data_IF_276703326791
#
_entry.id   IF_276703326791
#
_cell.length_a   1.000
_cell.length_b   1.000
_cell.length_c   1.000
_cell.angle_alpha   90.00
_cell.angle_beta   90.00
_cell.angle_gamma   90.00
#
_symmetry.space_group_name_H-M   'P 1'
#
loop_
_entity.id
_entity.type
_entity.pdbx_description
1 polymer ?
#
# COMPACT_ATOMS: atom_id res chain seq x y z
N UNK A 1 -24.00 10.53 19.36
CA UNK A 1 -22.38 10.44 19.36
C UNK A 1 -21.96 11.21 18.25
N UNK A 2 -20.97 12.12 17.85
CA UNK A 2 -20.49 12.43 16.63
C UNK A 2 -18.93 12.19 16.46
N UNK A 3 -19.01 11.20 15.61
CA UNK A 3 -17.70 10.71 15.19
C UNK A 3 -16.70 11.71 14.43
N UNK A 4 -15.98 12.08 14.27
CA UNK A 4 -14.67 12.51 13.62
C UNK A 4 -14.04 11.91 12.85
N UNK A 5 -14.06 11.94 11.52
CA UNK A 5 -13.05 11.03 10.65
C UNK A 5 -11.83 11.99 10.07
N UNK A 6 -10.65 11.79 10.07
CA UNK A 6 -9.65 12.20 9.18
C UNK A 6 -9.70 11.78 7.55
N UNK A 7 -9.21 12.46 6.81
CA UNK A 7 -8.96 12.06 5.64
C UNK A 7 -7.93 13.06 4.76
N UNK A 8 -7.29 12.53 3.74
CA UNK A 8 -6.96 13.63 2.90
C UNK A 8 -7.77 14.18 2.05
N UNK A 9 -7.60 15.20 1.28
CA UNK A 9 -8.66 16.00 0.22
C UNK A 9 -8.71 15.01 -0.99
N UNK A 10 -7.39 14.26 -1.73
CA UNK A 10 -7.27 13.21 -2.80
C UNK A 10 -8.68 12.37 -3.22
N UNK A 11 -9.08 12.45 -4.19
CA UNK A 11 -10.53 11.60 -4.45
C UNK A 11 -10.12 10.38 -3.95
N UNK A 12 -9.22 9.55 -4.22
CA UNK A 12 -8.84 8.28 -3.64
C UNK A 12 -8.91 8.44 -1.84
N UNK A 13 -8.11 8.87 -1.51
CA UNK A 13 -8.74 8.58 0.26
C UNK A 13 -10.22 9.36 0.63
N UNK A 14 -10.81 10.23 -0.30
CA UNK A 14 -11.78 10.49 0.41
C UNK A 14 -13.12 9.49 -0.37
N UNK A 15 -12.49 8.36 -0.87
CA UNK A 15 -13.46 7.75 -1.08
C UNK A 15 -13.62 6.59 -0.33
N UNK A 16 -12.16 6.11 0.36
CA UNK A 16 -11.65 5.10 1.22
C UNK A 16 -11.87 5.54 2.68
N UNK A 17 -12.20 6.74 3.01
CA UNK A 17 -13.24 7.67 3.96
C UNK A 17 -14.38 6.99 4.10
N UNK A 18 -15.00 7.55 3.16
CA UNK A 18 -16.24 7.48 2.37
C UNK A 18 -17.08 6.24 3.20
N UNK A 19 -16.08 5.24 2.04
CA UNK A 19 -16.17 3.66 2.32
C UNK A 19 -16.61 3.61 3.88
N UNK A 20 -15.64 3.58 4.50
CA UNK A 20 -15.22 3.27 6.17
C UNK A 20 -16.35 4.02 6.83
N UNK A 21 -16.94 4.90 6.73
CA UNK A 21 -18.26 5.81 7.45
C UNK A 21 -19.40 5.34 6.63
N UNK A 22 -19.46 4.94 5.61
CA UNK A 22 -20.69 4.17 5.20
C UNK A 22 -20.78 2.14 5.86
N UNK A 23 -19.79 1.79 5.95
CA UNK A 23 -19.83 0.47 6.60
C UNK A 23 -19.84 0.91 8.46
N UNK A 24 -19.54 2.09 9.14
CA UNK A 24 -19.72 2.11 10.04
C UNK A 24 -21.35 2.85 10.46
N UNK A 25 -22.09 3.48 9.56
CA UNK A 25 -23.20 3.80 9.49
C UNK A 25 -23.97 2.65 9.31
N UNK A 26 -24.10 1.45 8.20
CA UNK A 26 -24.55 0.08 8.68
C UNK A 26 -24.91 -0.78 9.65
N UNK A 27 -23.68 -0.28 10.20
CA UNK A 27 -23.62 -1.06 11.88
C UNK A 27 -24.41 -0.61 12.70
N UNK A 28 -23.97 1.03 13.08
CA UNK A 28 -24.80 1.92 14.34
C UNK A 28 -25.64 2.78 13.50
N UNK A 29 -26.85 2.67 13.40
CA UNK A 29 -27.92 3.53 13.58
C UNK A 29 -28.01 4.26 14.01
N UNK A 30 -27.80 5.95 13.50
CA UNK A 30 -27.81 7.08 13.81
C UNK A 30 -26.63 7.57 14.31
N UNK A 31 -25.47 6.99 14.14
CA UNK A 31 -24.32 7.23 14.17
C UNK A 31 -24.09 8.75 13.25
N UNK A 32 -23.84 10.13 13.61
CA UNK A 32 -23.02 11.22 13.28
C UNK A 32 -22.15 11.06 12.95
N UNK A 33 -21.84 11.31 11.52
CA UNK A 33 -20.08 11.27 11.06
C UNK A 33 -19.66 12.24 10.15
N UNK A 34 -18.64 13.02 10.82
CA UNK A 34 -18.31 14.20 9.96
C UNK A 34 -16.61 13.60 9.39
N UNK A 35 -16.58 14.06 8.19
CA UNK A 35 -15.38 14.14 7.54
C UNK A 35 -14.33 15.37 7.79
N UNK A 36 -13.56 15.37 8.24
CA UNK A 36 -12.32 16.47 8.60
C UNK A 36 -11.24 16.11 7.55
N UNK A 37 -11.22 17.49 6.38
CA UNK A 37 -10.42 17.01 5.26
C UNK A 37 -9.38 17.84 6.10
N UNK A 38 -7.98 17.77 5.29
CA UNK A 38 -6.79 17.95 5.37
C UNK A 38 -5.70 17.80 3.76
N UNK A 39 -4.61 19.30 3.88
CA UNK A 39 -3.67 18.97 2.66
C UNK A 39 -2.49 18.46 4.17
N UNK A 40 -1.26 17.38 3.37
CA UNK A 40 -0.38 16.63 3.85
C UNK A 40 0.60 17.51 2.71
N UNK A 41 1.96 17.38 3.66
CA UNK A 41 2.95 17.79 2.73
C UNK A 41 3.33 16.83 1.95
N UNK A 42 2.66 15.52 1.42
CA UNK A 42 3.41 14.90 0.94
C UNK A 42 1.98 15.04 -0.72
N UNK A 43 1.11 15.89 -0.43
CA UNK A 43 -0.35 16.50 -1.42
C UNK A 43 0.43 17.94 -1.74
N UNK A 44 1.24 17.93 -1.21
CA UNK A 44 2.24 19.80 -1.83
C UNK A 44 3.43 20.01 -2.38
N UNK A 45 4.18 18.64 -2.26
CA UNK A 45 5.20 18.37 -2.81
C UNK A 45 5.02 16.98 -4.20
N UNK A 46 4.59 17.92 -5.46
CA UNK A 46 5.15 16.41 -6.47
C UNK A 46 6.29 16.44 -6.83
N UNK A 47 7.02 17.23 -6.73
CA UNK A 47 8.14 17.36 -8.25
C UNK A 47 9.20 17.08 -7.50
N UNK A 48 9.31 16.37 -6.51
CA UNK A 48 10.60 15.84 -5.82
C UNK A 48 10.58 14.17 -5.21
N UNK A 49 11.74 13.39 -6.58
CA UNK A 49 11.45 12.11 -6.19
C UNK A 49 11.57 11.42 -4.64
N UNK A 50 10.75 10.08 -4.16
CA UNK A 50 10.56 9.77 -2.76
C UNK A 50 11.50 9.35 -1.97
N UNK A 51 12.45 8.76 -2.64
CA UNK A 51 13.97 8.73 -1.81
C UNK A 51 14.68 9.80 -1.34
N UNK A 52 14.32 10.93 -2.22
CA UNK A 52 15.03 12.34 -1.50
C UNK A 52 14.47 13.12 -0.58
N UNK A 53 13.15 12.49 -0.44
CA UNK A 53 12.18 13.42 0.70
C UNK A 53 12.47 13.17 2.06
N UNK A 54 13.12 11.93 2.61
CA UNK A 54 13.46 11.68 3.82
C UNK A 54 12.77 12.13 5.00
N UNK A 55 11.38 11.94 4.88
CA UNK A 55 10.33 12.55 5.28
C UNK A 55 9.65 11.23 5.71
N UNK A 56 9.89 10.54 7.10
CA UNK A 56 8.67 9.65 7.34
C UNK A 56 7.65 10.19 7.86
N UNK A 57 6.58 9.56 7.40
CA UNK A 57 5.13 9.94 7.75
C UNK A 57 4.95 11.39 6.74
N UNK A 58 5.59 11.32 5.48
CA UNK A 58 4.96 12.63 4.64
C UNK A 58 3.37 12.68 4.00
N UNK A 59 2.90 11.44 4.39
CA UNK A 59 0.96 11.24 4.29
C UNK A 59 0.48 11.09 5.53
N UNK A 60 0.76 11.23 6.81
CA UNK A 60 1.04 10.67 7.89
C UNK A 60 0.58 11.80 8.51
N UNK A 61 1.79 12.63 8.85
CA UNK A 61 2.08 13.50 10.12
C UNK A 61 0.51 14.54 10.70
N UNK A 62 0.34 15.15 9.70
CA UNK A 62 -0.80 16.30 9.94
C UNK A 62 -2.43 15.21 10.39
N UNK A 63 -2.50 13.96 10.08
CA UNK A 63 -3.55 13.30 10.81
C UNK A 63 -3.42 12.53 11.87
N UNK A 64 -1.83 12.56 12.14
CA UNK A 64 -1.62 11.66 13.52
C UNK A 64 -1.28 12.94 14.79
N UNK A 65 -0.76 14.47 14.03
CA UNK A 65 -1.21 15.30 14.93
C UNK A 65 -2.60 15.91 15.76
N UNK A 66 -3.60 15.52 14.56
CA UNK A 66 -4.86 15.54 15.12
C UNK A 66 -5.99 14.37 15.98
N UNK A 67 -5.15 13.44 15.79
CA UNK A 67 -5.71 12.59 16.33
C UNK A 67 -5.19 12.25 17.43
N UNK A 68 -3.43 12.58 17.84
CA UNK A 68 -3.35 12.94 19.18
C UNK A 68 -3.74 14.53 19.97
N UNK A 69 -4.30 15.46 18.87
CA UNK A 69 -5.02 16.47 19.56
C UNK A 69 -6.52 16.33 19.64
N UNK A 70 -6.85 15.36 19.70
CA UNK A 70 -8.05 14.44 19.60
C UNK A 70 -8.99 16.03 18.87
N UNK A 71 -9.17 16.28 17.69
CA UNK A 71 -9.76 16.73 17.01
C UNK A 71 -10.30 16.17 15.68
N UNK A 72 -9.90 15.47 15.85
CA UNK A 72 -10.69 13.86 14.85
C UNK A 72 -10.49 12.35 16.34
N UNK A 73 -11.62 11.69 15.90
CA UNK A 73 -11.62 10.39 16.80
C UNK A 73 -10.85 9.13 16.60
N UNK A 74 -10.82 9.20 14.59
CA UNK A 74 -10.10 8.28 13.56
C UNK A 74 -9.38 8.73 12.64
N UNK A 75 -8.05 8.17 11.64
CA UNK A 75 -7.54 8.67 10.54
C UNK A 75 -8.11 7.37 9.42
N UNK A 76 -8.31 7.67 8.13
CA UNK A 76 -8.01 6.52 7.16
C UNK A 76 -7.44 6.55 6.16
N UNK A 77 -6.82 5.69 6.08
CA UNK A 77 -5.34 5.61 4.63
C UNK A 77 -5.53 4.33 3.86
N UNK A 78 -4.73 4.63 2.98
CA UNK A 78 -4.20 2.66 2.21
C UNK A 78 -3.20 2.93 3.42
N UNK A 79 -3.38 1.50 3.66
CA UNK A 79 -2.68 0.65 4.42
C UNK A 79 -0.83 0.42 4.21
N UNK A 80 -1.10 0.40 2.92
CA UNK A 80 0.42 0.56 2.80
C UNK A 80 1.38 1.82 2.47
N UNK A 81 0.68 3.32 2.60
CA UNK A 81 1.41 4.32 2.75
C UNK A 81 1.39 4.54 4.77
N UNK A 82 1.46 3.46 4.97
CA UNK A 82 1.47 3.79 6.58
C UNK A 82 3.07 3.31 6.80
N UNK A 83 3.54 3.99 7.92
CA UNK A 83 5.22 3.33 8.64
C UNK A 83 4.75 1.92 9.21
N UNK A 84 5.60 1.20 9.32
CA UNK A 84 5.67 -0.13 9.92
C UNK A 84 5.57 -0.07 11.22
N UNK A 85 5.68 1.22 11.90
CA UNK A 85 5.67 1.67 13.25
C UNK A 85 4.98 2.78 13.78
N UNK A 86 4.40 2.88 14.47
CA UNK A 86 3.20 3.81 14.92
C UNK A 86 4.07 5.50 15.27
N UNK A 87 3.48 6.57 15.19
CA UNK A 87 4.24 7.29 16.49
C UNK A 87 3.49 7.05 17.70
N UNK A 88 4.10 7.45 19.06
CA UNK A 88 3.70 7.02 20.24
C UNK A 88 2.00 7.76 20.86
N UNK A 89 1.77 6.66 21.24
CA UNK A 89 0.27 7.07 21.62
C UNK A 89 -0.87 6.52 20.86
N UNK A 90 -0.67 6.38 19.58
CA UNK A 90 -1.42 6.32 17.96
C UNK A 90 -1.05 4.36 17.99
N UNK A 91 -2.15 3.83 17.43
CA UNK A 91 -1.96 2.37 16.87
C UNK A 91 -3.12 2.21 15.73
N UNK A 92 -2.70 1.37 14.76
CA UNK A 92 -3.56 0.63 13.56
C UNK A 92 -5.00 -0.23 14.20
N UNK A 93 -5.83 0.73 14.07
CA UNK A 93 -6.98 -0.12 15.25
C UNK A 93 -7.51 -1.54 14.35
N UNK A 94 -7.06 -1.26 12.84
CA UNK A 94 -7.68 -2.53 12.23
C UNK A 94 -8.31 -1.99 10.93
N UNK A 95 -9.19 -2.77 9.83
CA UNK A 95 -9.10 -3.09 8.46
C UNK A 95 -9.97 -3.62 7.87
N UNK A 96 -10.94 -3.19 7.38
CA UNK A 96 -12.22 -3.70 6.45
C UNK A 96 -11.60 -4.56 5.55
N UNK A 97 -12.70 -5.28 5.36
CA UNK A 97 -11.99 -6.68 3.99
C UNK A 97 -11.17 -5.78 2.92
N UNK A 98 -10.20 -6.27 2.34
CA UNK A 98 -8.64 -6.24 1.56
C UNK A 98 -9.75 -6.26 0.29
N UNK A 99 -9.69 -5.18 -0.47
CA UNK A 99 -9.82 -5.06 -2.01
C UNK A 99 -8.49 -5.72 -2.59
N UNK A 100 -8.63 -5.24 -3.84
CA UNK A 100 -7.65 -6.20 -5.24
C UNK A 100 -6.14 -5.73 -4.39
N UNK A 101 -5.58 -6.94 -4.29
CA UNK A 101 -3.83 -6.33 -3.48
C UNK A 101 -2.82 -6.26 -4.46
N UNK A 102 -3.03 -6.82 -6.11
CA UNK A 102 -2.37 -6.73 -7.21
C UNK A 102 -1.98 -5.40 -7.71
N UNK A 103 -0.88 -5.25 -8.65
CA UNK A 103 -0.67 -3.98 -9.74
C UNK A 103 -1.50 -4.02 -11.04
N UNK A 104 -1.34 -3.24 -11.72
CA UNK A 104 -1.75 -3.30 -12.51
C UNK A 104 -1.04 -2.14 -13.98
N UNK A 105 -1.11 -3.10 -15.30
CA UNK A 105 -0.04 -2.35 -16.23
C UNK A 105 -1.46 -1.64 -16.83
N UNK A 106 -0.96 -0.09 -17.23
CA UNK A 106 -2.03 0.65 -17.81
C UNK A 106 -0.85 1.13 -19.39
N UNK A 107 -1.55 1.09 -20.58
CA UNK A 107 -0.87 1.49 -21.79
C UNK A 107 -1.92 1.68 -22.43
N UNK A 108 -1.68 2.94 -23.24
CA UNK A 108 -2.71 3.21 -24.58
C UNK A 108 -2.08 2.41 -25.66
N UNK A 109 -0.66 1.94 -25.67
CA UNK A 109 -0.48 0.98 -27.02
C UNK A 109 -0.44 -0.45 -26.81
N UNK A 110 0.15 -1.33 -25.70
CA UNK A 110 0.16 -2.52 -25.19
C UNK A 110 -1.10 -2.93 -24.08
N UNK A 111 -1.22 -3.80 -24.74
CA UNK A 111 -2.33 -5.19 -24.05
C UNK A 111 -1.59 -5.56 -22.84
N UNK A 112 -0.43 -6.01 -23.02
CA UNK A 112 0.39 -6.42 -21.90
C UNK A 112 1.72 -6.29 -21.53
N UNK A 113 2.42 -6.46 -20.55
CA UNK A 113 3.80 -6.21 -20.31
C UNK A 113 4.67 -7.66 -21.58
N UNK A 114 4.15 -8.24 -21.79
CA UNK A 114 4.44 -9.55 -23.20
C UNK A 114 4.31 -8.31 -24.23
N UNK A 115 3.90 -8.33 -24.77
CA UNK A 115 3.69 -6.94 -25.93
C UNK A 115 5.41 -6.13 -26.13
N UNK A 116 5.55 -6.05 -24.66
CA UNK A 116 6.37 -4.45 -24.84
C UNK A 116 8.08 -4.49 -25.67
N UNK A 117 7.87 -3.50 -26.66
CA UNK A 117 9.10 -3.28 -27.20
C UNK A 117 10.40 -3.87 -26.49
N UNK A 118 11.61 -4.31 -27.18
CA UNK A 118 12.76 -4.03 -26.26
C UNK A 118 13.51 -2.68 -26.12
N UNK A 119 13.54 -2.35 -24.76
CA UNK A 119 14.11 -1.02 -24.39
C UNK A 119 12.45 0.22 -24.12
N UNK A 120 11.10 -1.02 -23.80
CA UNK A 120 10.15 -0.19 -23.63
C UNK A 120 10.31 1.29 -22.52
N UNK A 121 9.65 2.01 -22.33
CA UNK A 121 9.84 3.33 -21.40
C UNK A 121 8.47 2.32 -20.31
N UNK A 122 8.78 2.18 -19.16
CA UNK A 122 7.26 2.04 -18.43
C UNK A 122 7.85 3.37 -17.11
N UNK A 123 6.62 4.03 -16.57
CA UNK A 123 6.74 4.85 -15.31
C UNK A 123 6.25 4.69 -13.79
N UNK A 124 7.13 5.04 -12.95
CA UNK A 124 6.34 4.31 -11.62
C UNK A 124 7.83 5.16 -10.60
N UNK A 125 7.08 5.38 -9.31
CA UNK A 125 7.54 5.93 -8.49
C UNK A 125 8.29 4.50 -7.09
N UNK A 126 7.64 3.63 -7.21
CA UNK A 126 7.82 2.61 -6.62
C UNK A 126 9.58 1.43 -7.11
N UNK A 127 10.04 1.57 -6.36
CA UNK A 127 11.57 0.95 -6.43
C UNK A 127 11.22 -0.59 -6.54
N UNK A 128 10.06 -1.30 -5.79
CA UNK A 128 9.55 -2.78 -5.59
C UNK A 128 9.48 -2.80 -7.11
N UNK A 129 8.59 -2.24 -7.47
CA UNK A 129 7.90 -2.30 -8.93
C UNK A 129 8.66 -2.28 -10.10
N UNK A 130 9.57 -1.04 -10.05
CA UNK A 130 10.48 -1.13 -10.57
C UNK A 130 11.53 -2.41 -11.10
N UNK A 131 12.22 -2.93 -9.60
CA UNK A 131 13.10 -3.57 -9.28
C UNK A 131 12.62 -5.11 -9.87
N UNK A 132 10.80 -5.35 -9.62
CA UNK A 132 10.55 -6.58 -9.91
C UNK A 132 10.07 -6.47 -11.38
N UNK A 133 10.43 -5.68 -12.35
CA UNK A 133 9.57 -5.54 -13.63
C UNK A 133 11.07 -5.49 -14.13
N UNK A 134 12.34 -4.88 -13.64
CA UNK A 134 13.28 -5.11 -14.12
C UNK A 134 14.08 -6.79 -14.19
N UNK A 135 13.75 -7.16 -13.08
CA UNK A 135 13.98 -8.85 -12.95
C UNK A 135 13.22 -9.52 -14.03
N UNK A 136 12.01 -9.35 -14.26
CA UNK A 136 11.07 -10.15 -14.90
C UNK A 136 11.47 -9.92 -16.56
N UNK A 137 11.64 -8.49 -16.81
CA UNK A 137 11.73 -8.35 -18.27
C UNK A 137 13.18 -7.16 -18.61
N UNK A 138 14.13 -7.51 -18.07
CA UNK A 138 15.51 -7.31 -18.66
C UNK A 138 15.48 -6.05 -19.51
N UNK A 139 15.96 -4.66 -19.39
CA UNK A 139 16.22 -3.59 -20.66
C UNK A 139 15.16 -3.10 -20.99
N UNK A 140 14.29 -3.21 -19.93
CA UNK A 140 13.34 -1.81 -19.42
C UNK A 140 13.75 -0.67 -18.88
N UNK A 141 13.22 0.30 -20.03
CA UNK A 141 13.80 1.69 -19.41
C UNK A 141 12.73 2.57 -17.97
N UNK A 142 12.76 3.24 -16.67
CA UNK A 142 12.33 3.69 -16.43
C UNK A 142 11.74 5.31 -15.87
N UNK A 143 11.04 6.01 -15.89
CA UNK A 143 10.80 7.44 -15.76
C UNK A 143 10.08 7.52 -14.47
N UNK A 144 10.32 8.73 -13.49
CA UNK A 144 9.71 8.91 -12.22
C UNK A 144 8.75 9.14 -12.24
N UNK A 145 7.95 8.86 -11.82
CA UNK A 145 5.90 9.15 -11.98
C UNK A 145 5.33 9.61 -10.43
N UNK A 146 4.67 10.67 -10.16
CA UNK A 146 4.53 11.10 -9.39
C UNK A 146 3.08 11.78 -9.49
N UNK A 147 2.50 12.13 -8.15
CA UNK A 147 1.01 12.89 -8.16
C UNK A 147 -0.35 12.05 -7.96
N UNK A 148 -1.32 12.31 -8.27
CA UNK A 148 -2.48 11.51 -7.72
C UNK A 148 -3.00 10.54 -8.91
N UNK A 149 -3.92 10.04 -8.89
CA UNK A 149 -4.31 8.90 -9.98
C UNK A 149 -4.23 9.78 -11.41
N UNK A 150 -4.96 10.67 -11.46
CA UNK A 150 -5.58 11.49 -12.85
C UNK A 150 -3.91 12.62 -13.34
N UNK A 151 -3.40 12.88 -12.10
CA UNK A 151 -2.16 13.69 -12.69
C UNK A 151 -1.18 12.27 -13.42
N UNK A 152 -0.84 11.06 -12.50
CA UNK A 152 0.02 10.08 -13.51
C UNK A 152 -0.79 9.82 -14.73
N UNK A 153 -2.38 9.44 -15.29
CA UNK A 153 -2.65 9.15 -16.82
C UNK A 153 -2.73 10.30 -17.45
N UNK A 154 -2.94 11.59 -17.13
CA UNK A 154 -2.27 12.96 -18.04
C UNK A 154 -0.89 12.46 -18.17
N UNK A 155 0.12 12.21 -16.97
CA UNK A 155 1.55 11.82 -17.59
C UNK A 155 1.43 11.03 -18.61
N UNK A 156 1.16 9.66 -18.16
CA UNK A 156 0.72 8.80 -19.47
C UNK A 156 1.16 9.13 -20.88
N UNK A 157 -0.14 9.52 -21.18
CA UNK A 157 -0.48 10.12 -22.12
C UNK A 157 0.59 11.48 -22.79
N UNK A 158 0.78 13.02 -21.89
CA UNK A 158 1.58 13.63 -22.13
C UNK A 158 3.47 13.64 -22.45
N UNK A 159 3.91 12.60 -21.86
CA UNK A 159 5.13 12.13 -22.25
C UNK A 159 5.15 10.59 -22.78
N UNK A 160 4.42 10.18 -23.48
CA UNK A 160 4.51 9.20 -24.41
C UNK A 160 5.10 8.22 -24.15
N UNK A 161 5.12 7.43 -22.91
CA UNK A 161 5.74 6.98 -21.93
C UNK A 161 4.96 5.14 -22.77
N UNK A 162 5.49 3.85 -22.57
CA UNK A 162 4.64 2.63 -23.19
C UNK A 162 3.83 2.54 -21.64
N UNK A 163 4.19 2.39 -21.10
CA UNK A 163 2.94 2.02 -19.96
C UNK A 163 3.29 2.87 -18.22
N UNK A 164 2.31 2.83 -17.01
CA UNK A 164 2.46 3.08 -16.09
C UNK A 164 2.07 1.81 -15.55
N UNK A 165 2.56 1.50 -14.26
CA UNK A 165 2.21 1.19 -12.72
C UNK A 165 0.69 1.11 -11.82
N UNK A 166 0.35 1.17 -11.52
CA UNK A 166 -0.79 1.10 -10.51
C UNK A 166 -1.08 0.08 -9.60
N UNK A 167 -1.98 0.64 -8.65
CA UNK A 167 -2.47 -0.68 -7.63
C UNK A 167 -3.49 -0.89 -7.89
N UNK A 168 -4.22 -1.90 -8.69
CA UNK A 168 -5.68 -2.43 -8.87
C UNK A 168 -6.66 -2.00 -8.09
N UNK A 169 -6.62 -2.07 -6.96
CA UNK A 169 -7.67 -1.63 -5.72
C UNK A 169 -7.84 -0.30 -6.38
N UNK A 170 -6.58 0.61 -6.56
CA UNK A 170 -6.99 2.20 -6.28
C UNK A 170 -7.80 2.51 -7.81
N UNK A 171 -7.80 1.70 -8.52
CA UNK A 171 -8.31 1.99 -9.97
C UNK A 171 -9.94 1.61 -10.11
N UNK A 172 -10.34 -0.11 -9.01
CA UNK A 172 -11.81 -0.52 -8.71
C UNK A 172 -12.27 0.45 -7.80
N UNK A 173 -11.43 1.33 -7.12
CA UNK A 173 -12.36 2.17 -6.06
C UNK A 173 -12.89 3.28 -6.56
N UNK A 174 -12.05 3.61 -7.64
CA UNK A 174 -12.31 5.06 -8.60
C UNK A 174 -13.08 4.76 -9.80
N UNK A 175 -13.86 3.68 -9.99
CA UNK A 175 -14.41 3.12 -11.34
C UNK A 175 -13.15 3.28 -12.63
N UNK A 176 -11.79 2.74 -12.81
CA UNK A 176 -11.10 2.82 -13.74
C UNK A 176 -10.42 1.78 -14.12
N UNK A 177 -11.35 0.22 -14.24
CA UNK A 177 -11.23 -0.57 -14.38
C UNK A 177 -11.00 -0.71 -16.28
N UNK A 178 -11.59 -0.11 -16.99
CA UNK A 178 -11.79 -0.12 -17.92
C UNK A 178 -10.18 0.78 -18.82
N UNK A 179 -8.93 0.88 -17.93
CA UNK A 179 -7.96 1.77 -18.60
C UNK A 179 -6.81 0.64 -17.92
N UNK A 180 -7.18 -0.42 -17.48
CA UNK A 180 -6.61 -1.01 -16.95
C UNK A 180 -6.23 -2.67 -18.14
N UNK A 181 -4.67 -2.60 -18.55
CA UNK A 181 -4.27 -3.33 -19.82
C UNK A 181 -4.01 -4.63 -19.55
N UNK A 182 -3.50 -5.04 -18.30
CA UNK A 182 -2.91 -6.10 -17.57
C UNK A 182 -3.16 -6.34 -16.20
N UNK A 183 -3.72 -6.88 -15.57
CA UNK A 183 -3.43 -7.10 -14.15
C UNK A 183 -2.22 -8.26 -13.68
N UNK A 184 -1.80 -7.42 -12.88
CA UNK A 184 -0.31 -7.96 -12.56
C UNK A 184 -0.35 -9.41 -11.37
N UNK A 185 -0.43 -10.34 -12.02
CA UNK A 185 -0.55 -11.67 -10.96
C UNK A 185 0.33 -11.79 -9.62
N UNK A 186 -0.03 -11.75 -8.76
CA UNK A 186 0.79 -11.32 -7.13
C UNK A 186 1.46 -12.51 -6.76
N UNK A 187 1.79 -13.66 -7.29
CA UNK A 187 2.71 -14.48 -7.05
C UNK A 187 3.99 -14.43 -7.80
N UNK A 188 3.79 -13.47 -8.63
CA UNK A 188 4.69 -13.18 -9.97
C UNK A 188 5.32 -11.84 -9.14
N UNK A 189 4.80 -10.68 -9.43
CA UNK A 189 4.81 -9.10 -9.01
C UNK A 189 4.03 -9.24 -7.84
N UNK A 190 5.02 -9.63 -5.92
CA UNK A 190 4.80 -9.46 -4.81
C UNK A 190 4.38 -8.01 -4.50
N UNK A 191 2.89 -7.87 -4.38
CA UNK A 191 2.32 -6.53 -3.83
C UNK A 191 3.14 -5.87 -2.66
N UNK A 192 2.79 -4.64 -2.58
CA UNK A 192 3.53 -3.82 -1.57
C UNK A 192 2.69 -3.95 0.09
N UNK A 193 3.26 -4.22 0.72
CA UNK A 193 2.72 -4.74 2.36
C UNK A 193 1.44 -4.19 2.51
N UNK A 194 0.06 -4.74 2.63
CA UNK A 194 -0.83 -4.08 2.77
C UNK A 194 -1.37 -3.55 1.64
N UNK A 195 -1.04 -3.99 0.49
CA UNK A 195 -1.60 -3.20 -0.64
C UNK A 195 -3.13 -3.40 -0.92
N UNK A 196 -3.81 -2.58 -1.16
CA UNK A 196 -5.36 -3.04 -1.10
C UNK A 196 -6.01 -3.04 0.34
N UNK A 197 -6.12 -2.77 0.87
CA UNK A 197 -6.19 -2.54 2.36
C UNK A 197 -6.42 -1.40 2.60
N UNK A 198 -7.66 -1.18 3.52
CA UNK A 198 -7.67 0.73 4.17
C UNK A 198 -7.18 0.25 5.55
N UNK A 199 -6.38 1.00 6.10
CA UNK A 199 -5.98 1.05 7.34
C UNK A 199 -7.04 2.37 8.44
N UNK A 200 -7.20 1.93 9.46
CA UNK A 200 -8.09 2.94 10.30
C UNK A 200 -7.38 3.32 11.34
N UNK A 201 -6.58 4.60 11.87
CA UNK A 201 -5.16 4.64 12.79
C UNK A 201 -6.32 5.55 14.01
N UNK A 202 -6.01 5.42 15.15
CA UNK A 202 -6.74 5.62 15.77
C UNK A 202 -5.67 6.04 17.40
N UNK A 203 -5.94 6.55 18.14
CA UNK A 203 -5.33 7.10 19.91
C UNK A 203 -4.97 5.65 20.52
N UNK A 204 -3.77 5.05 21.02
CA UNK A 204 -4.02 4.47 22.31
C UNK A 204 -5.22 4.42 23.12
N UNK A 205 -6.09 3.84 23.85
CA UNK A 205 -6.77 3.72 25.05
C UNK A 205 -7.89 4.10 24.87
N UNK A 206 -8.60 4.33 23.32
CA UNK A 206 -9.86 4.47 22.84
C UNK A 206 -10.53 3.44 23.02
N UNK A 207 -11.05 2.80 24.01
CA UNK A 207 -11.98 1.64 23.81
C UNK A 207 -12.92 1.91 23.11
N UNK A 208 -13.45 2.93 23.48
CA UNK A 208 -15.13 3.67 23.10
C UNK A 208 -14.87 3.51 21.38
N UNK A 209 -13.91 3.90 20.86
CA UNK A 209 -13.66 3.93 19.41
C UNK A 209 -13.55 2.59 18.84
N UNK A 210 -12.71 1.89 19.93
CA UNK A 210 -12.48 0.08 19.11
C UNK A 210 -13.96 -0.45 19.01
N UNK A 211 -14.37 -0.39 20.10
CA UNK A 211 -15.75 -1.09 20.23
C UNK A 211 -16.89 -0.71 18.82
N UNK A 212 -16.91 0.25 18.33
CA UNK A 212 -17.20 0.83 17.18
C UNK A 212 -16.82 0.76 16.23
N UNK A 213 -15.79 0.21 15.80
CA UNK A 213 -14.58 -0.18 14.23
C UNK A 213 -14.65 -1.62 14.56
N UNK A 214 -15.06 -2.09 15.47
CA UNK A 214 -14.53 -3.65 15.81
C UNK A 214 -15.86 -4.20 14.83
N UNK A 215 -17.12 -4.07 14.58
CA UNK A 215 -18.08 -4.84 13.65
C UNK A 215 -17.43 -4.44 11.97
N UNK A 216 -16.59 -3.13 11.63
CA UNK A 216 -16.27 -3.38 10.60
C UNK A 216 -15.13 -3.83 9.99
N UNK A 217 -14.20 -4.67 10.88
CA UNK A 217 -13.04 -5.29 10.73
C UNK A 217 -12.97 -6.22 10.32
N UNK A 218 -12.43 -6.45 9.36
CA UNK A 218 -12.03 -8.08 8.57
C UNK A 218 -11.39 -9.09 8.90
N UNK A 219 -10.92 -10.10 10.10
CA UNK A 219 -10.72 -10.96 10.83
C UNK A 219 -9.23 -11.30 9.68
N UNK A 220 -9.26 -11.96 8.53
CA UNK A 220 -8.55 -12.23 7.88
C UNK A 220 -7.85 -11.58 7.05
N UNK A 221 -8.34 -10.14 6.88
CA UNK A 221 -7.70 -8.95 6.56
C UNK A 221 -6.77 -8.92 7.54
N UNK A 222 -7.09 -8.55 8.39
CA UNK A 222 -6.31 -7.91 9.80
C UNK A 222 -5.39 -8.90 10.04
N UNK A 223 -5.06 -10.19 10.22
CA UNK A 223 -4.36 -11.10 10.10
C UNK A 223 -3.24 -11.01 9.09
N UNK A 224 -3.54 -10.99 7.69
CA UNK A 224 -3.22 -11.05 6.92
C UNK A 224 -1.58 -10.01 6.29
N UNK A 225 -2.66 -8.98 6.67
CA UNK A 225 -1.81 -7.74 7.00
C UNK A 225 -0.86 -7.04 8.29
N UNK A 226 -1.23 -7.79 9.26
CA UNK A 226 -0.63 -7.52 10.28
C UNK A 226 0.94 -8.73 10.23
N UNK A 227 1.19 -9.80 9.75
CA UNK A 227 2.40 -10.45 9.00
C UNK A 227 3.17 -9.97 8.06
N UNK A 228 2.08 -9.45 7.10
CA UNK A 228 3.04 -8.75 5.77
C UNK A 228 3.60 -7.28 6.33
N UNK A 229 3.31 -6.77 7.60
CA UNK A 229 3.89 -6.12 8.19
C UNK A 229 4.81 -5.83 9.36
N UNK A 230 4.79 -7.29 9.44
CA UNK A 230 5.67 -8.01 10.29
C UNK A 230 7.10 -8.57 9.65
N UNK A 231 6.40 -8.56 8.75
CA UNK A 231 8.06 -9.32 7.70
C UNK A 231 8.14 -7.81 7.45
N UNK A 232 8.06 -6.73 7.07
CA UNK A 232 8.38 -5.22 6.43
C UNK A 232 9.13 -4.62 8.32
N UNK A 233 8.40 -4.95 9.32
CA UNK A 233 9.73 -4.61 10.57
C UNK A 233 10.60 -4.72 10.61
N UNK A 234 10.70 -6.23 10.34
CA UNK A 234 11.99 -7.08 10.43
C UNK A 234 12.99 -6.95 9.58
N UNK A 235 12.52 -6.21 8.24
CA UNK A 235 13.55 -5.97 7.68
C UNK A 235 13.98 -4.82 6.93
N UNK A 236 13.36 -4.01 7.99
CA UNK A 236 13.45 -2.59 7.28
C UNK A 236 14.93 -2.28 7.61
N UNK A 237 15.56 -1.87 6.28
CA UNK A 237 16.69 -0.65 6.22
C UNK A 237 16.42 0.16 5.49
N UNK A 238 15.49 1.36 5.69
CA UNK A 238 15.04 3.09 5.38
C UNK A 238 14.49 2.99 4.48
N UNK A 239 13.56 3.85 4.52
CA UNK A 239 12.35 4.45 3.55
C UNK A 239 12.39 4.32 2.07
N UNK A 240 13.41 3.06 1.47
CA UNK A 240 13.03 3.38 0.05
C UNK A 240 13.65 1.95 -0.53
N UNK A 241 13.51 1.08 0.61
CA UNK A 241 13.52 -0.77 0.04
C UNK A 241 12.76 -1.30 -1.35
N UNK A 242 13.22 -1.59 -2.63
CA UNK A 242 12.02 -2.77 -3.12
C UNK A 242 12.06 -3.97 -2.44
N UNK A 243 10.87 -4.09 -1.82
CA UNK A 243 10.34 -5.06 -0.72
C UNK A 243 8.83 -5.16 -0.87
N UNK A 244 8.58 -6.48 -1.22
CA UNK A 244 6.76 -6.79 -1.46
C UNK A 244 6.46 -7.87 -0.53
N UNK A 245 5.57 -8.25 0.05
CA UNK A 245 4.78 -8.87 1.12
C UNK A 245 3.29 -9.19 0.33
N UNK A 246 2.69 -10.41 0.83
CA UNK A 246 1.42 -10.88 -0.03
C UNK A 246 0.74 -12.26 0.82
N UNK A 247 0.32 -11.87 1.67
CA UNK A 247 -0.50 -12.65 1.88
C UNK A 247 -1.66 -13.26 2.48
N UNK A 248 -2.75 -14.26 1.74
CA UNK A 248 -3.91 -14.92 2.10
C UNK A 248 -3.96 -15.95 2.32
N UNK A 249 -5.16 -16.25 2.51
CA UNK A 249 -6.17 -17.43 3.11
C UNK A 249 -7.15 -18.13 2.15
N UNK A 250 -6.52 -19.29 2.12
CA UNK A 250 -7.85 -20.53 1.27
C UNK A 250 -7.76 -21.64 2.32
N UNK A 251 -8.96 -21.63 2.44
CA UNK A 251 -9.53 -23.07 2.64
C UNK A 251 -8.91 -23.81 3.80
N UNK A 252 -8.70 -22.20 5.03
CA UNK A 252 -7.82 -22.21 6.31
C UNK A 252 -6.44 -22.78 6.37
N UNK A 253 -5.93 -22.34 4.97
CA UNK A 253 -4.47 -22.45 4.97
C UNK A 253 -4.14 -21.38 4.46
N UNK A 254 -2.89 -20.62 5.28
CA UNK A 254 -2.36 -19.59 4.74
C UNK A 254 -1.16 -19.82 4.07
N UNK A 255 -1.22 -18.79 2.93
CA UNK A 255 0.16 -18.64 1.83
C UNK A 255 0.81 -17.39 1.94
N UNK A 256 1.76 -16.90 2.45
CA UNK A 256 3.18 -15.83 2.63
C UNK A 256 3.47 -15.92 1.25
N UNK A 257 4.08 -14.94 0.51
CA UNK A 257 5.10 -14.85 -0.03
C UNK A 257 5.60 -13.22 0.12
N UNK A 258 7.01 -13.49 -0.11
CA UNK A 258 8.00 -12.49 0.32
C UNK A 258 8.66 -12.26 -0.82
N UNK A 259 9.23 -11.04 -0.79
CA UNK A 259 10.37 -10.35 -2.21
C UNK A 259 11.46 -9.62 -1.65
N UNK A 260 12.27 -9.33 -2.06
CA UNK A 260 13.23 -8.71 -1.75
C UNK A 260 14.26 -7.92 -3.21
N UNK A 261 14.70 -7.09 -3.81
CA UNK A 261 15.26 -6.74 -4.74
C UNK A 261 16.30 -5.14 -4.46
N UNK A 262 17.52 -5.67 -5.73
CA UNK A 262 18.17 -4.36 -5.69
C UNK A 262 17.29 -3.38 -6.47
N UNK A 263 17.72 -2.50 -6.45
CA UNK A 263 17.38 -0.84 -7.01
C UNK A 263 17.04 -0.67 -8.23
N UNK A 264 18.13 -1.63 -9.06
CA UNK A 264 18.25 -2.35 -10.86
C UNK A 264 17.97 -3.47 -10.96
N UNK A 265 17.23 -4.24 -9.97
CA UNK A 265 16.45 -5.59 -9.99
C UNK A 265 17.77 -6.92 -10.49
N UNK A 266 18.91 -6.26 -10.41
CA UNK A 266 19.58 -7.49 -10.38
C UNK A 266 20.07 -8.39 -9.47
N UNK A 267 19.72 -8.26 -8.36
CA UNK A 267 20.03 -9.39 -7.14
C UNK A 267 18.51 -9.25 -6.73
N UNK A 268 17.59 -10.32 -6.71
CA UNK A 268 16.21 -10.41 -6.02
C UNK A 268 16.67 -11.79 -5.31
N UNK A 269 15.43 -11.56 -4.43
CA UNK A 269 15.05 -13.19 -3.40
C UNK A 269 13.81 -12.94 -3.16
N UNK A 270 13.01 -14.28 -3.38
CA UNK A 270 11.66 -14.29 -3.53
C UNK A 270 10.92 -15.58 -3.07
N UNK A 271 10.52 -15.96 -1.92
CA UNK A 271 10.24 -17.23 -1.37
C UNK A 271 8.75 -17.41 -1.20
N UNK A 272 8.29 -18.56 -1.18
CA UNK A 272 6.81 -18.86 -0.68
C UNK A 272 6.34 -19.50 0.27
N UNK A 273 5.86 -19.20 1.36
CA UNK A 273 5.52 -20.31 2.54
C UNK A 273 4.06 -20.37 2.96
N UNK A 274 3.96 -21.46 3.29
CA UNK A 274 2.45 -22.08 3.62
C UNK A 274 2.16 -22.49 4.93
N UNK A 275 1.36 -22.75 5.70
CA UNK A 275 1.19 -22.68 7.04
C UNK A 275 -0.34 -22.58 7.62
N UNK A 276 -0.48 -22.59 9.04
CA UNK A 276 -2.17 -22.53 9.84
C UNK A 276 -1.71 -21.24 10.30
N UNK A 277 -0.77 -20.23 10.48
CA UNK A 277 -0.44 -18.96 11.23
C UNK A 277 0.49 -18.09 10.67
N UNK A 278 -0.31 -17.32 10.11
CA UNK A 278 0.54 -16.28 8.84
C UNK A 278 1.65 -15.18 9.83
N UNK A 279 1.26 -15.21 11.23
CA UNK A 279 2.37 -14.29 12.08
C UNK A 279 3.67 -15.16 11.67
N UNK A 280 3.54 -16.55 12.34
CA UNK A 280 5.00 -17.62 12.11
C UNK A 280 5.50 -17.69 11.18
N UNK A 281 4.80 -17.47 9.93
CA UNK A 281 4.97 -17.61 8.74
C UNK A 281 5.72 -16.45 8.50
N UNK A 282 5.55 -14.85 8.36
CA UNK A 282 6.17 -14.09 7.94
C UNK A 282 7.39 -13.99 9.17
N UNK A 283 7.40 -14.36 10.33
CA UNK A 283 8.74 -13.98 11.05
C UNK A 283 9.93 -15.19 10.64
N UNK A 284 9.54 -16.19 10.24
CA UNK A 284 10.27 -17.25 9.99
C UNK A 284 10.75 -16.85 8.53
N UNK A 285 10.08 -16.52 7.80
CA UNK A 285 10.49 -15.79 6.53
C UNK A 285 11.10 -14.58 6.59
N UNK A 286 10.89 -13.92 7.12
CA UNK A 286 12.16 -12.05 7.59
C UNK A 286 13.53 -13.15 8.09
N UNK A 287 13.29 -14.07 8.75
CA UNK A 287 14.23 -14.32 9.71
C UNK A 287 15.70 -15.18 8.46
N UNK A 288 14.43 -15.91 7.36
CA UNK A 288 15.39 -16.49 6.89
C UNK A 288 16.38 -15.86 5.16
N UNK A 289 14.82 -14.45 5.13
CA UNK A 289 15.91 -13.41 4.68
C UNK A 289 16.76 -12.90 5.13
N UNK A 290 16.89 -11.69 6.22
CA UNK A 290 18.25 -11.78 6.64
C UNK A 290 19.14 -12.51 7.29
N UNK A 291 19.12 -14.24 7.74
CA UNK A 291 20.19 -15.40 6.96
C UNK A 291 20.67 -15.19 5.51
N UNK A 292 20.26 -14.69 4.84
CA UNK A 292 20.77 -14.63 3.71
C UNK A 292 20.55 -13.46 2.86
N UNK A 293 21.24 -12.74 4.01
CA UNK A 293 21.87 -11.09 3.25
C UNK A 293 20.86 -10.38 2.53
N UNK A 294 19.54 -10.50 3.34
CA UNK A 294 18.87 -9.47 2.63
C UNK A 294 19.02 -7.69 2.92
N UNK A 295 19.93 -7.62 3.98
CA UNK A 295 20.22 -5.89 4.30
C UNK A 295 20.96 -5.95 2.98
N UNK A 296 21.94 -6.57 2.29
CA UNK A 296 22.57 -5.90 1.69
C UNK A 296 22.18 -5.76 0.06
N UNK A 297 21.27 -6.85 -0.24
CA UNK A 297 20.55 -6.57 -1.47
C UNK A 297 19.70 -5.13 -1.33
N UNK A 298 19.03 -5.07 -0.34
CA UNK A 298 18.19 -3.95 -0.27
C UNK A 298 18.73 -2.72 0.30
N UNK A 299 19.75 -2.19 0.23
CA UNK A 299 20.95 -1.13 0.44
C UNK A 299 21.62 -1.29 -0.95
N UNK A 300 21.93 -1.92 -1.82
CA UNK A 300 22.22 -1.97 -3.23
C UNK A 300 21.07 -1.75 -3.96
#
# INVERSE_FOLDING_TARGET
MKLRIGSRKSRLALWQTRHVAALLKQHHGGLEIEIVTMDTMGDKISDVPLPQIGVKGLFTQELEDQLLAKTIDLAVHSLKDLPSTFADGLKFAGAPLRANPTDAFISTRWSSLAMLPQHAVLATGSQRRKSQLLSQLPGLRFESLRGNIDTRLRKLDEHGWDGIIMATAALERLGRMHLVSEELDASIYVPAVAQGAIGVEICEGRADIEALLAPIFDPTTNRAVEAERTFLRKLEGGCSVALGAYCHEADGLWTFHGWIGSRDGSQVKKERAQGTDPGALAAAMADAFIANGARTILES
#
